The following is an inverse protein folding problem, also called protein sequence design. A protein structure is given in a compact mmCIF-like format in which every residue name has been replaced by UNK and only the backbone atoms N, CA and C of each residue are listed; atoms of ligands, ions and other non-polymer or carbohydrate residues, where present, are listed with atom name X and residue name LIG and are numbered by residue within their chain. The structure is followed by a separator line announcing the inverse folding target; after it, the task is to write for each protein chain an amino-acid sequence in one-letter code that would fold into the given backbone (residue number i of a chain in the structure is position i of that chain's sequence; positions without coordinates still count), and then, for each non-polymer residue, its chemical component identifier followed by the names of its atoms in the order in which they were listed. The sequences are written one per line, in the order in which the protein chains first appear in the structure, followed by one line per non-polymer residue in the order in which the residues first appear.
data_IF_258301508205
#
_entry.id   IF_258301508205
#
_cell.length_a   1.000
_cell.length_b   1.000
_cell.length_c   1.000
_cell.angle_alpha   90.00
_cell.angle_beta   90.00
_cell.angle_gamma   90.00
#
_symmetry.space_group_name_H-M   'P 1'
#
loop_
_entity.id
_entity.type
_entity.pdbx_description
1 polymer ?
#
# COMPACT_ATOMS: atom_id res chain seq x y z
N UNK A 1 -15.73 8.11 -29.57
CA UNK A 1 -15.62 8.62 -28.22
C UNK A 1 -14.96 7.09 -27.30
N UNK A 2 -14.39 6.76 -26.70
CA UNK A 2 -13.56 5.89 -26.19
C UNK A 2 -14.33 5.95 -24.59
N UNK A 3 -14.55 5.35 -23.64
CA UNK A 3 -15.25 6.15 -22.55
C UNK A 3 -13.73 5.75 -21.51
N UNK A 4 -13.26 6.64 -20.68
CA UNK A 4 -12.27 6.22 -19.88
C UNK A 4 -12.91 5.50 -18.52
N UNK A 5 -13.08 4.28 -18.40
CA UNK A 5 -13.06 3.59 -16.95
C UNK A 5 -11.97 4.13 -16.03
N UNK A 6 -12.27 4.11 -14.77
CA UNK A 6 -11.31 3.64 -14.00
C UNK A 6 -10.57 2.67 -14.22
N UNK A 7 -9.50 2.69 -14.98
CA UNK A 7 -8.41 1.45 -15.18
C UNK A 7 -7.95 1.36 -13.78
N UNK A 8 -8.55 0.20 -12.80
CA UNK A 8 -7.96 -0.66 -11.71
C UNK A 8 -7.35 -1.43 -12.02
N UNK A 9 -5.60 -0.34 -12.37
CA UNK A 9 -4.46 -1.35 -12.34
C UNK A 9 -4.68 -2.37 -11.70
N UNK A 10 -4.20 -3.77 -12.48
CA UNK A 10 -4.22 -5.15 -11.51
C UNK A 10 -2.29 -4.71 -11.18
N UNK A 11 -2.48 -5.28 -10.30
CA UNK A 11 -1.32 -5.29 -8.81
C UNK A 11 -0.59 -6.30 -8.43
N UNK A 12 0.80 -6.57 -8.64
CA UNK A 12 1.03 -7.53 -7.64
C UNK A 12 1.69 -7.41 -6.44
N UNK A 13 1.34 -8.06 -5.65
CA UNK A 13 1.62 -8.03 -4.26
C UNK A 13 3.45 -8.16 -3.51
N UNK A 14 4.11 -7.84 -3.02
CA UNK A 14 5.57 -7.75 -3.11
C UNK A 14 5.81 -7.62 -1.84
N UNK A 15 6.53 -8.40 -0.55
CA UNK A 15 6.27 -8.13 0.41
C UNK A 15 8.04 -8.11 0.65
N UNK A 16 8.40 -7.11 1.35
CA UNK A 16 9.62 -6.28 1.74
C UNK A 16 10.15 -6.52 3.04
N UNK A 17 9.65 -7.48 3.44
CA UNK A 17 9.83 -7.46 5.03
C UNK A 17 10.15 -9.15 5.35
N UNK A 18 9.88 -9.77 6.07
CA UNK A 18 10.25 -11.16 6.30
C UNK A 18 8.46 -11.80 6.10
N UNK A 19 9.07 -13.59 7.23
CA UNK A 19 7.34 -14.03 7.08
C UNK A 19 6.48 -13.75 7.65
N UNK A 20 7.33 -13.48 9.05
CA UNK A 20 7.10 -13.27 10.59
C UNK A 20 6.74 -11.81 10.65
N UNK A 21 7.28 -10.60 9.72
CA UNK A 21 7.15 -9.62 10.12
C UNK A 21 6.63 -8.96 8.82
N UNK A 22 5.95 -9.33 7.78
CA UNK A 22 5.85 -8.68 6.51
C UNK A 22 5.64 -6.91 6.19
N UNK A 23 5.91 -6.78 5.05
CA UNK A 23 6.06 -5.11 4.61
C UNK A 23 5.53 -5.53 3.18
N UNK A 24 4.25 -5.66 3.59
CA UNK A 24 3.69 -5.64 1.57
C UNK A 24 3.60 -4.30 1.39
N UNK A 25 3.86 -4.32 -0.06
CA UNK A 25 3.82 -3.14 -1.25
C UNK A 25 3.02 -3.82 -1.86
N UNK A 26 2.74 -3.12 -3.29
CA UNK A 26 2.24 -3.44 -4.43
C UNK A 26 2.54 -2.61 -5.57
N UNK A 27 3.36 -3.70 -7.14
CA UNK A 27 3.65 -3.27 -8.22
C UNK A 27 2.66 -3.33 -9.02
N UNK A 28 2.77 -2.85 -10.40
CA UNK A 28 1.68 -3.07 -11.92
C UNK A 28 1.96 -4.64 -11.87
N UNK A 29 1.02 -5.43 -12.31
CA UNK A 29 1.26 -6.82 -13.57
C UNK A 29 1.71 -6.24 -14.86
N UNK A 30 1.78 -4.72 -15.25
CA UNK A 30 1.62 -4.89 -16.11
C UNK A 30 3.02 -4.15 -17.08
N UNK A 31 4.00 -4.48 -15.81
CA UNK A 31 5.47 -3.99 -16.11
C UNK A 31 6.38 -5.22 -16.54
N UNK A 32 7.20 -5.00 -17.82
CA UNK A 32 7.85 -5.82 -18.37
C UNK A 32 8.69 -6.55 -17.37
N UNK A 33 9.38 -7.95 -17.35
CA UNK A 33 10.14 -8.40 -16.62
C UNK A 33 11.57 -7.90 -16.13
N UNK A 34 11.99 -7.08 -16.98
CA UNK A 34 13.45 -6.79 -16.49
C UNK A 34 12.95 -5.33 -16.09
N UNK A 35 11.46 -4.88 -16.11
CA UNK A 35 11.32 -3.67 -15.35
C UNK A 35 10.66 -4.44 -13.66
N UNK A 36 9.62 -5.49 -13.65
CA UNK A 36 10.11 -6.19 -12.47
C UNK A 36 10.88 -6.13 -11.74
N UNK A 37 11.47 -7.07 -11.96
CA UNK A 37 13.15 -7.21 -11.56
C UNK A 37 13.81 -5.89 -10.95
N UNK A 38 13.63 -4.82 -11.84
CA UNK A 38 14.19 -3.54 -11.21
C UNK A 38 13.97 -3.17 -10.02
N UNK A 39 12.22 -2.74 -10.45
CA UNK A 39 11.41 -2.33 -9.20
C UNK A 39 11.25 -3.10 -8.23
N UNK A 40 11.26 -4.60 -7.74
CA UNK A 40 11.51 -5.49 -6.56
C UNK A 40 12.67 -5.28 -6.06
N UNK A 41 13.86 -4.76 -6.81
CA UNK A 41 15.47 -5.07 -6.14
C UNK A 41 15.65 -3.76 -5.43
N UNK A 42 14.74 -2.43 -6.21
CA UNK A 42 15.02 -0.83 -5.45
C UNK A 42 13.83 -0.98 -4.11
N UNK A 43 13.14 -1.70 -4.38
CA UNK A 43 11.98 -1.37 -3.09
C UNK A 43 12.61 -2.34 -1.78
N UNK A 44 12.92 -3.42 -2.60
CA UNK A 44 14.12 -4.25 -1.19
C UNK A 44 15.18 -3.40 -0.62
N UNK A 45 15.91 -2.80 -1.67
CA UNK A 45 17.12 -2.28 -1.04
C UNK A 45 16.66 -1.03 -0.03
N UNK A 46 15.44 -0.62 -0.20
CA UNK A 46 15.26 0.79 0.13
C UNK A 46 13.31 0.30 1.18
N UNK A 47 13.72 -0.98 1.79
CA UNK A 47 12.32 -1.27 2.74
C UNK A 47 12.55 -0.40 4.42
N UNK A 48 13.34 0.02 4.02
CA UNK A 48 13.32 0.59 5.89
C UNK A 48 13.24 2.69 5.51
N UNK A 49 12.56 2.58 4.41
CA UNK A 49 12.57 4.25 3.89
C UNK A 49 10.98 4.51 4.18
N UNK A 50 10.11 3.35 4.66
CA UNK A 50 8.72 3.72 4.97
C UNK A 50 8.32 3.19 5.77
N UNK A 51 7.11 3.63 6.21
CA UNK A 51 6.57 3.66 7.56
C UNK A 51 5.43 2.63 7.33
N UNK A 52 5.94 1.21 8.00
CA UNK A 52 5.00 0.11 8.08
C UNK A 52 3.77 0.27 8.98
N UNK A 53 4.01 1.04 9.79
CA UNK A 53 3.03 1.76 10.51
C UNK A 53 3.22 3.04 11.20
N UNK A 54 1.70 3.43 11.96
CA UNK A 54 1.69 4.92 12.17
C UNK A 54 2.50 5.04 13.70
N UNK A 55 3.14 3.83 14.24
CA UNK A 55 4.53 3.76 14.92
C UNK A 55 5.57 4.38 14.76
N UNK A 56 6.68 3.79 13.23
CA UNK A 56 7.47 4.15 12.43
C UNK A 56 7.29 5.48 12.45
N UNK A 57 6.45 6.43 11.93
CA UNK A 57 6.07 7.96 12.05
C UNK A 57 6.51 8.88 13.42
N UNK A 58 7.60 8.85 13.47
CA UNK A 58 8.24 9.84 14.83
C UNK A 58 8.40 11.00 14.52
N UNK A 59 7.23 11.66 15.16
CA UNK A 59 7.20 13.29 14.87
C UNK A 59 5.73 13.71 14.41
N UNK A 60 4.76 12.32 14.47
CA UNK A 60 3.18 12.77 13.99
C UNK A 60 2.59 12.50 15.66
N UNK A 61 1.96 13.47 16.24
CA UNK A 61 0.99 13.02 17.21
C UNK A 61 -0.29 12.20 16.43
N UNK A 62 -0.40 11.09 17.53
CA UNK A 62 -1.73 10.00 16.78
C UNK A 62 -3.07 10.81 17.33
N UNK A 63 -3.09 11.72 17.84
CA UNK A 63 -4.04 12.38 18.07
C UNK A 63 -4.95 12.81 17.26
N UNK A 64 -3.70 13.44 16.44
CA UNK A 64 -3.76 14.54 15.47
C UNK A 64 -3.85 13.79 13.72
N UNK A 65 -2.77 12.67 13.61
CA UNK A 65 -2.97 11.91 12.67
C UNK A 65 -4.28 10.83 12.03
N UNK A 66 -4.81 10.29 13.09
CA UNK A 66 -5.48 9.68 13.55
C UNK A 66 -6.65 9.88 13.13
N UNK A 67 -7.40 10.36 12.20
CA UNK A 67 -8.84 10.37 12.07
C UNK A 67 -9.79 9.58 12.08
N UNK A 68 -10.51 9.59 13.35
CA UNK A 68 -11.47 8.93 13.92
C UNK A 68 -13.01 9.29 13.10
N UNK A 69 -12.97 8.52 11.93
CA UNK A 69 -14.71 8.29 11.80
C UNK A 69 -16.16 7.90 13.07
N UNK A 70 -16.64 8.42 12.45
CA UNK A 70 -17.78 8.62 14.12
C UNK A 70 -18.96 7.48 13.29
N UNK A 71 -18.05 6.11 12.58
CA UNK A 71 -19.41 4.88 12.54
C UNK A 71 -19.56 4.17 13.93
N UNK A 72 -20.79 4.21 13.66
CA UNK A 72 -21.47 2.90 14.68
C UNK A 72 -21.00 1.38 14.16
N UNK A 73 -20.64 0.98 15.28
CA UNK A 73 -20.33 -0.76 14.70
C UNK A 73 -21.28 -1.70 14.30
N UNK A 74 -22.27 -0.71 13.99
CA UNK A 74 -23.82 -1.97 13.24
C UNK A 74 -24.14 -1.55 11.61
N UNK A 75 -23.13 -0.43 11.31
CA UNK A 75 -22.92 -0.42 10.03
C UNK A 75 -21.83 -1.17 9.61
N UNK A 76 -22.59 -1.96 8.03
CA UNK A 76 -21.45 -2.06 7.52
C UNK A 76 -20.77 -1.86 6.56
N UNK A 77 -19.40 -1.85 6.62
CA UNK A 77 -18.69 -1.29 5.99
C UNK A 77 -18.24 -1.62 4.18
N UNK A 78 -18.93 -0.82 3.81
CA UNK A 78 -18.78 -0.89 2.48
C UNK A 78 -17.83 -0.45 1.47
N UNK A 79 -16.72 -1.52 -0.09
CA UNK A 79 -15.70 -0.79 -0.44
C UNK A 79 -16.50 -0.26 -1.62
N UNK A 80 -16.00 1.22 -2.04
CA UNK A 80 -16.51 1.89 -3.02
C UNK A 80 -15.44 1.71 -4.33
N UNK A 81 -15.99 1.07 -5.30
CA UNK A 81 -15.76 0.60 -6.37
C UNK A 81 -15.11 1.89 -7.08
#
# INVERSE_FOLDING_TARGET
MVANLPYIDELKEVNLGTIEEPHLTFISVSLSIEEDGKYTSLLTKYWDIFAWSYKEMSGLDLKVAVHHLAIKSVYRLIKQA
#
